data_IF_351836194116
#
_entry.id   IF_351836194116
#
_cell.length_a   1.000
_cell.length_b   1.000
_cell.length_c   1.000
_cell.angle_alpha   90.00
_cell.angle_beta   90.00
_cell.angle_gamma   90.00
#
_symmetry.space_group_name_H-M   'P 1'
#
loop_
_entity.id
_entity.type
_entity.pdbx_description
1 polymer ?
#
# COMPACT_ATOMS: atom_id res chain seq x y z
N UNK A 1 2.24 -21.87 22.18
CA UNK A 1 1.39 -20.65 21.24
C UNK A 1 2.48 -19.85 20.86
N UNK A 2 2.85 -19.09 19.30
CA UNK A 2 3.75 -18.44 19.22
C UNK A 2 3.06 -17.16 19.16
N UNK A 3 3.23 -16.30 20.14
CA UNK A 3 2.57 -14.70 20.44
C UNK A 3 2.43 -14.22 19.24
N UNK A 4 3.57 -14.00 18.51
CA UNK A 4 3.93 -13.51 17.35
C UNK A 4 2.87 -13.43 16.32
N UNK A 5 3.30 -14.84 15.86
CA UNK A 5 2.62 -15.77 14.78
C UNK A 5 0.91 -15.35 15.11
N UNK A 6 0.16 -14.95 16.19
CA UNK A 6 -0.97 -15.18 16.61
C UNK A 6 -1.20 -13.76 15.96
N UNK A 7 -0.71 -12.44 16.42
CA UNK A 7 -0.43 -11.70 16.32
C UNK A 7 -0.57 -11.02 14.65
N UNK A 8 0.40 -11.82 14.07
CA UNK A 8 0.44 -11.40 12.47
C UNK A 8 -0.68 -12.65 11.90
N UNK A 9 -1.31 -12.99 12.77
CA UNK A 9 -2.80 -13.95 12.06
C UNK A 9 -3.99 -13.12 12.30
N UNK A 10 -3.99 -12.62 13.33
CA UNK A 10 -4.91 -11.43 13.71
C UNK A 10 -4.60 -10.15 12.56
N UNK A 11 -3.93 -9.71 11.91
CA UNK A 11 -3.47 -8.45 11.60
C UNK A 11 -3.99 -8.82 9.67
N UNK A 12 -3.57 -10.24 9.52
CA UNK A 12 -4.19 -10.62 8.10
C UNK A 12 -5.83 -10.82 8.31
N UNK A 13 -6.18 -11.19 9.60
CA UNK A 13 -7.82 -11.66 9.08
C UNK A 13 -8.87 -10.29 9.55
N UNK A 14 -8.27 -9.40 9.64
CA UNK A 14 -8.43 -8.01 9.73
C UNK A 14 -8.55 -7.19 8.35
N UNK A 15 -7.45 -7.98 7.58
CA UNK A 15 -7.32 -6.95 6.34
C UNK A 15 -8.49 -6.40 5.32
N UNK A 16 -9.74 -7.83 5.18
CA UNK A 16 -10.86 -7.20 4.47
C UNK A 16 -11.33 -6.29 4.89
N UNK A 17 -11.81 -5.50 6.31
CA UNK A 17 -12.14 -4.20 7.29
C UNK A 17 -11.34 -3.40 7.04
N UNK A 18 -9.83 -3.46 6.47
CA UNK A 18 -9.22 -2.57 6.36
C UNK A 18 -9.03 -2.11 4.92
N UNK A 19 -9.48 -3.08 4.18
CA UNK A 19 -9.57 -2.43 2.41
C UNK A 19 -11.18 -2.11 2.72
N UNK A 20 -11.76 -1.98 2.86
CA UNK A 20 -12.58 -1.63 3.09
C UNK A 20 -13.27 0.09 3.62
N UNK A 21 -11.91 0.29 4.96
CA UNK A 21 -11.66 1.52 5.00
C UNK A 21 -10.70 2.29 4.30
N UNK A 22 -9.92 1.74 3.65
CA UNK A 22 -8.93 2.47 2.74
C UNK A 22 -9.72 2.68 1.19
N UNK A 23 -11.05 1.82 0.92
CA UNK A 23 -11.85 2.37 0.18
C UNK A 23 -12.67 3.46 -0.02
N UNK A 24 -13.20 3.47 1.28
CA UNK A 24 -13.92 4.63 1.97
C UNK A 24 -12.88 5.87 1.61
N UNK A 25 -11.35 5.55 2.44
CA UNK A 25 -10.89 7.09 2.20
C UNK A 25 -10.26 7.36 0.76
N UNK A 26 -10.28 6.37 -0.04
CA UNK A 26 -9.53 6.67 -1.51
C UNK A 26 -11.32 7.28 -2.10
N UNK A 27 -12.41 7.14 -1.63
CA UNK A 27 -13.71 8.18 -2.42
C UNK A 27 -13.71 9.22 -1.28
N UNK A 28 -13.39 9.64 -0.57
CA UNK A 28 -13.27 11.03 -0.02
C UNK A 28 -11.83 11.81 0.11
N UNK A 29 -10.36 11.13 -0.58
CA UNK A 29 -9.51 11.71 -0.28
C UNK A 29 -9.33 13.45 -0.88
N UNK A 30 -10.31 13.60 -2.11
CA UNK A 30 -10.28 15.10 -2.34
C UNK A 30 -11.20 16.24 -1.28
N UNK A 31 -11.75 15.39 -0.90
CA UNK A 31 -12.68 15.94 0.31
C UNK A 31 -11.93 16.48 1.60
N UNK A 32 -11.57 15.30 2.20
CA UNK A 32 -10.36 15.23 3.07
C UNK A 32 -9.20 16.28 3.17
N UNK A 33 -8.62 16.04 1.94
CA UNK A 33 -7.53 17.47 1.57
C UNK A 33 -7.98 18.93 1.05
N UNK A 34 -9.10 18.95 1.19
CA UNK A 34 -9.75 20.47 0.71
C UNK A 34 -10.40 20.91 2.30
N UNK A 35 -10.64 19.55 3.09
CA UNK A 35 -11.37 19.98 4.57
C UNK A 35 -9.68 20.82 5.50
N UNK A 36 -8.90 19.79 5.41
CA UNK A 36 -7.39 20.33 5.77
C UNK A 36 -6.47 21.28 5.62
N UNK A 37 -6.46 21.15 4.16
CA UNK A 37 -6.01 22.76 3.65
C UNK A 37 -7.03 23.65 2.91
N UNK A 38 -7.92 24.17 3.95
CA UNK A 38 -8.87 25.10 3.19
C UNK A 38 -8.18 26.15 2.20
N UNK A 39 -8.74 25.89 0.71
CA UNK A 39 -8.48 26.73 -0.28
C UNK A 39 -8.62 27.86 0.09
N UNK A 40 -9.73 28.04 0.47
CA UNK A 40 -10.59 29.60 1.01
C UNK A 40 -9.54 29.97 1.39
N UNK A 41 -8.27 31.34 1.27
CA UNK A 41 -7.38 31.77 2.96
C UNK A 41 -6.81 30.48 3.36
N UNK A 42 -6.54 29.30 2.75
CA UNK A 42 -5.40 28.01 3.29
C UNK A 42 -4.23 28.49 2.58
N UNK A 43 -3.44 28.23 3.81
CA UNK A 43 -2.17 28.80 4.11
C UNK A 43 -1.09 27.82 4.90
N UNK A 44 -0.64 26.89 4.03
CA UNK A 44 0.37 25.85 4.61
C UNK A 44 1.27 26.88 5.52
N UNK A 45 0.94 26.39 7.09
CA UNK A 45 1.43 26.73 8.09
C UNK A 45 2.68 25.63 7.97
N UNK A 46 4.44 26.93 7.27
CA UNK A 46 5.77 26.64 7.28
C UNK A 46 6.10 26.83 8.80
N UNK A 47 6.09 25.34 9.33
CA UNK A 47 6.79 25.55 11.17
C UNK A 47 7.65 26.08 11.47
N UNK A 48 8.46 26.83 10.37
CA UNK A 48 10.19 27.34 10.35
C UNK A 48 9.72 28.70 10.34
N UNK A 49 8.81 29.26 9.49
CA UNK A 49 8.75 31.05 9.56
C UNK A 49 7.58 31.65 9.71
N UNK A 50 6.10 30.44 10.30
CA UNK A 50 5.06 31.65 10.42
C UNK A 50 4.49 31.87 9.11
N UNK A 51 5.25 32.07 8.09
CA UNK A 51 4.08 32.13 6.64
C UNK A 51 3.44 31.29 6.13
N UNK A 52 2.15 31.89 6.14
CA UNK A 52 1.14 31.19 5.50
C UNK A 52 1.11 31.32 4.12
N UNK A 53 2.03 30.37 3.04
CA UNK A 53 1.28 30.37 1.50
C UNK A 53 0.11 29.54 0.97
N UNK A 54 -0.32 30.61 -0.25
CA UNK A 54 -1.65 29.77 -0.48
C UNK A 54 -1.10 28.62 -1.22
N UNK A 55 -1.83 27.02 -0.82
CA UNK A 55 -1.46 26.30 -1.77
C UNK A 55 -1.66 26.68 -2.90
N UNK A 56 -1.21 26.38 -4.41
CA UNK A 56 -1.05 26.53 -5.47
C UNK A 56 -2.00 25.56 -6.32
N UNK A 57 -2.75 25.24 -7.07
CA UNK A 57 -3.76 24.35 -7.31
C UNK A 57 -3.25 23.28 -7.92
N UNK A 58 -2.33 23.06 -8.63
CA UNK A 58 -1.61 22.27 -9.35
C UNK A 58 -0.69 20.84 -8.16
N UNK A 59 -0.30 22.08 -6.94
CA UNK A 59 0.62 21.22 -6.12
C UNK A 59 -0.79 20.39 -5.11
N UNK A 60 -2.14 21.10 -5.12
CA UNK A 60 -3.06 20.44 -4.50
C UNK A 60 -3.41 19.13 -4.98
N UNK A 61 -3.14 19.31 -6.70
CA UNK A 61 -4.00 18.15 -7.39
C UNK A 61 -2.67 17.25 -7.56
N UNK A 62 -2.00 17.34 -7.89
CA UNK A 62 -0.93 16.41 -7.49
C UNK A 62 -0.58 15.71 -5.71
N UNK A 63 -1.00 16.20 -4.87
CA UNK A 63 -0.80 15.89 -3.25
C UNK A 63 -2.19 14.53 -3.46
N UNK A 64 -2.90 15.27 -3.67
CA UNK A 64 -4.57 14.37 -4.07
C UNK A 64 -4.05 13.30 -5.07
N UNK A 65 -3.16 13.19 -6.18
CA UNK A 65 -3.15 12.23 -7.19
C UNK A 65 -2.48 11.04 -5.94
N UNK A 66 -1.40 11.26 -5.95
CA UNK A 66 -0.28 10.91 -5.08
C UNK A 66 -0.87 9.99 -3.86
N UNK A 67 -1.74 10.89 -3.22
CA UNK A 67 -2.47 10.26 -1.74
C UNK A 67 -3.14 9.09 -3.02
N UNK A 68 -3.97 9.30 -3.67
CA UNK A 68 -5.29 8.40 -4.46
C UNK A 68 -4.15 6.87 -5.12
N UNK A 69 -2.96 7.40 -5.21
CA UNK A 69 -2.20 6.10 -5.50
C UNK A 69 -1.56 5.30 -4.34
N UNK A 70 -1.30 6.31 -3.82
CA UNK A 70 -1.09 5.23 -2.20
C UNK A 70 -1.84 4.54 -1.90
N UNK A 71 -2.92 4.83 -1.36
CA UNK A 71 -4.07 3.92 -1.28
C UNK A 71 -4.99 2.92 -2.09
N UNK A 72 -4.19 3.13 -3.10
CA UNK A 72 -4.75 2.10 -4.56
C UNK A 72 -3.68 1.22 -4.30
N UNK A 73 -2.46 1.31 -4.57
CA UNK A 73 -0.98 0.36 -3.99
C UNK A 73 -1.27 -0.52 -2.65
N UNK A 74 -1.66 0.71 -1.78
CA UNK A 74 -2.37 -0.43 -0.50
C UNK A 74 -3.26 -1.33 -0.42
N UNK A 75 -4.58 -0.95 -1.37
CA UNK A 75 -5.94 -1.73 -1.67
C UNK A 75 -5.19 -3.13 -2.25
N UNK A 76 -4.15 -3.04 -3.36
CA UNK A 76 -3.65 -4.14 -4.50
C UNK A 76 -3.18 -5.33 -3.09
N UNK A 77 -2.12 -4.82 -2.76
CA UNK A 77 -1.22 -5.18 -1.50
C UNK A 77 -2.18 -6.35 -0.52
N UNK A 78 -2.67 -5.43 0.18
CA UNK A 78 -3.96 -6.09 1.15
C UNK A 78 -4.69 -7.40 0.23
N UNK A 79 -5.33 -6.50 -0.73
CA UNK A 79 -6.07 -7.97 -1.33
C UNK A 79 -5.26 -9.12 -1.68
N UNK A 80 -3.99 -9.17 -2.40
CA UNK A 80 -2.71 -9.80 -2.87
C UNK A 80 -2.60 -11.00 -1.82
N UNK A 81 -2.02 -10.36 -0.53
CA UNK A 81 -2.05 -10.83 1.03
C UNK A 81 -3.11 -11.65 1.43
N UNK A 82 -4.08 -10.70 1.43
CA UNK A 82 -5.25 -11.97 1.80
C UNK A 82 -5.68 -12.80 0.81
N UNK A 83 -6.02 -13.14 -0.46
CA UNK A 83 -6.20 -13.71 -1.81
C UNK A 83 -5.22 -14.92 -0.87
N UNK A 84 -3.93 -14.79 -1.36
CA UNK A 84 -2.70 -15.59 -0.89
C UNK A 84 -2.98 -16.93 0.42
N UNK A 85 -3.42 -15.86 1.59
CA UNK A 85 -4.02 -16.54 3.10
C UNK A 85 -5.35 -17.51 2.81
N UNK A 86 -5.83 -16.89 2.05
CA UNK A 86 -7.36 -17.36 1.94
C UNK A 86 -7.64 -18.69 0.75
N UNK A 87 -6.84 -19.03 0.02
CA UNK A 87 -6.64 -19.61 -0.71
C UNK A 87 -6.48 -21.23 -0.35
N UNK A 88 -5.90 -21.26 1.05
CA UNK A 88 -5.30 -22.51 1.83
C UNK A 88 -6.58 -22.96 2.09
N UNK A 89 -7.87 -22.50 2.84
CA UNK A 89 -8.63 -22.30 3.86
C UNK A 89 -10.04 -22.73 2.74
N UNK A 90 -10.48 -23.25 3.43
CA UNK A 90 -12.53 -23.30 3.27
C UNK A 90 -12.77 -21.90 3.95
N UNK A 91 -14.03 -21.71 3.33
CA UNK A 91 -15.12 -20.96 4.30
C UNK A 91 -15.37 -21.22 6.09
N UNK A 92 -15.41 -21.82 5.71
CA UNK A 92 -15.74 -22.76 7.15
C UNK A 92 -15.02 -22.51 8.30
N UNK A 93 -13.83 -23.18 7.77
CA UNK A 93 -12.34 -23.50 7.84
C UNK A 93 -11.67 -21.50 8.30
N UNK A 94 -12.19 -20.75 7.66
CA UNK A 94 -11.84 -19.58 8.08
C UNK A 94 -12.69 -18.97 9.08
N UNK A 95 -13.86 -18.91 9.41
CA UNK A 95 -14.94 -18.85 10.31
C UNK A 95 -14.60 -19.42 11.12
N UNK A 96 -14.01 -20.58 11.20
CA UNK A 96 -13.38 -21.31 12.72
C UNK A 96 -12.36 -20.70 13.32
N UNK A 97 -11.02 -20.81 11.98
CA UNK A 97 -10.33 -19.50 12.73
C UNK A 97 -10.62 -18.08 13.20
N UNK A 98 -11.35 -17.53 12.90
CA UNK A 98 -11.70 -16.34 13.44
C UNK A 98 -12.65 -16.50 15.07
N UNK A 99 -13.47 -17.85 14.96
CA UNK A 99 -13.96 -17.46 16.52
C UNK A 99 -12.84 -18.28 17.14
N UNK A 100 -12.11 -19.04 16.86
CA UNK A 100 -10.68 -19.56 17.95
C UNK A 100 -9.86 -18.13 18.16
N UNK A 101 -9.45 -17.83 17.44
CA UNK A 101 -9.04 -16.16 17.49
C UNK A 101 -9.30 -15.36 18.53
N UNK A 102 -10.80 -15.07 18.51
CA UNK A 102 -11.63 -14.37 19.51
C UNK A 102 -11.23 -14.77 20.69
N UNK A 103 -11.68 -16.21 20.81
CA UNK A 103 -11.82 -16.96 22.09
C UNK A 103 -10.70 -17.28 22.88
N UNK A 104 -9.52 -16.81 21.70
CA UNK A 104 -8.28 -16.84 22.30
C UNK A 104 -7.43 -18.96 22.88
N UNK A 105 -8.97 -19.62 21.99
CA UNK A 105 -8.80 -21.19 21.74
C UNK A 105 -7.02 -21.40 21.39
N UNK A 106 -6.66 -22.38 22.10
CA UNK A 106 -5.42 -23.66 21.40
C UNK A 106 -6.49 -23.94 20.15
N UNK A 107 -6.65 -23.57 19.11
CA UNK A 107 -6.60 -24.62 18.04
C UNK A 107 -5.87 -25.38 16.78
N UNK A 108 -5.56 -26.55 16.61
CA UNK A 108 -4.93 -27.20 15.60
C UNK A 108 -4.69 -26.14 14.15
N UNK A 109 -5.97 -25.85 13.87
CA UNK A 109 -5.98 -24.95 12.82
C UNK A 109 -5.47 -23.87 12.65
N UNK A 110 -5.15 -22.79 14.06
CA UNK A 110 -4.19 -21.78 14.07
C UNK A 110 -2.70 -21.73 14.17
N UNK A 111 -1.92 -22.82 14.57
CA UNK A 111 -0.88 -23.09 14.74
C UNK A 111 -0.39 -23.99 12.74
N UNK A 112 -1.53 -24.43 11.89
CA UNK A 112 -1.72 -24.59 10.45
C UNK A 112 -1.41 -22.95 9.87
N UNK A 113 -2.32 -22.38 10.02
CA UNK A 113 -2.43 -20.55 9.54
C UNK A 113 -1.00 -20.09 10.13
N UNK A 114 -0.54 -20.11 10.84
CA UNK A 114 0.68 -19.90 10.81
C UNK A 114 1.69 -20.04 10.26
N UNK A 115 2.10 -21.05 10.19
CA UNK A 115 2.90 -21.88 9.27
C UNK A 115 2.57 -21.59 7.85
N UNK A 116 1.03 -21.40 6.93
CA UNK A 116 0.53 -20.96 6.17
C UNK A 116 1.40 -19.69 6.02
N UNK A 117 1.20 -18.42 6.55
CA UNK A 117 0.99 -17.53 7.02
C UNK A 117 2.35 -17.04 6.68
N UNK A 118 3.62 -17.67 7.01
CA UNK A 118 5.43 -17.88 6.98
C UNK A 118 5.50 -18.07 6.14
N UNK A 119 4.83 -19.18 5.02
CA UNK A 119 5.07 -19.36 3.28
C UNK A 119 4.73 -18.28 2.60
N UNK A 120 3.24 -17.61 2.94
CA UNK A 120 2.90 -16.42 2.37
C UNK A 120 4.10 -14.89 1.99
N UNK A 121 4.08 -14.83 3.82
CA UNK A 121 5.30 -13.98 3.89
C UNK A 121 6.58 -13.74 2.79
N UNK A 122 7.01 -14.92 3.53
CA UNK A 122 8.25 -15.22 2.53
C UNK A 122 7.84 -15.17 0.96
N UNK A 123 7.01 -15.65 0.47
CA UNK A 123 6.81 -15.94 -1.43
C UNK A 123 6.83 -13.81 -1.81
N UNK A 124 5.83 -13.40 -0.49
CA UNK A 124 5.67 -11.76 -0.90
C UNK A 124 6.93 -11.06 -0.79
N UNK A 125 7.94 -11.57 0.09
CA UNK A 125 9.26 -11.15 0.36
C UNK A 125 9.75 -11.07 -0.80
N UNK A 126 10.15 -12.26 -1.16
CA UNK A 126 11.08 -13.10 -2.58
C UNK A 126 10.61 -12.50 -3.45
N UNK A 127 9.39 -12.13 -4.10
CA UNK A 127 9.12 -11.53 -5.28
C UNK A 127 9.15 -10.28 -5.29
N UNK A 128 9.06 -9.44 -4.23
CA UNK A 128 9.53 -8.39 -3.93
C UNK A 128 10.86 -7.66 -4.12
N UNK A 129 11.85 -8.96 -3.60
CA UNK A 129 12.86 -8.45 -3.90
C UNK A 129 13.82 -8.80 -5.24
N UNK A 130 13.10 -10.14 -5.93
CA UNK A 130 13.08 -10.09 -7.13
C UNK A 130 12.78 -9.10 -8.37
N UNK A 131 12.12 -8.25 -7.97
CA UNK A 131 11.46 -7.20 -8.64
C UNK A 131 12.52 -6.18 -8.90
N UNK A 132 12.66 -6.05 -7.71
CA UNK A 132 13.88 -4.91 -7.07
C UNK A 132 15.02 -4.75 -7.54
N UNK A 133 15.78 -6.25 -7.63
CA UNK A 133 16.71 -6.48 -8.81
C UNK A 133 16.70 -6.13 -9.77
N UNK A 134 15.82 -6.77 -10.16
CA UNK A 134 15.08 -6.79 -11.66
C UNK A 134 15.10 -5.29 -12.03
N UNK A 135 14.71 -4.64 -11.34
CA UNK A 135 14.53 -3.51 -11.76
C UNK A 135 16.11 -2.15 -11.58
N UNK A 136 16.65 -2.57 -10.89
CA UNK A 136 18.10 -2.02 -10.52
C UNK A 136 19.04 -2.42 -11.67
N UNK A 137 18.66 -3.99 -12.60
CA UNK A 137 19.42 -4.40 -13.05
C UNK A 137 18.85 -3.78 -14.40
N UNK A 138 17.94 -3.83 -14.72
CA UNK A 138 17.31 -2.27 -15.70
C UNK A 138 17.72 -0.83 -15.91
N UNK A 139 18.66 -0.60 -14.50
CA UNK A 139 19.12 1.26 -15.06
C UNK A 139 18.17 1.56 -14.55
N UNK A 140 17.42 1.00 -13.50
CA UNK A 140 16.47 2.39 -12.70
C UNK A 140 16.95 2.94 -11.89
N UNK A 141 18.22 2.94 -11.33
CA UNK A 141 19.33 3.83 -10.30
C UNK A 141 19.10 4.61 -11.31
N UNK A 142 19.86 4.72 -12.52
CA UNK A 142 20.41 5.69 -13.47
C UNK A 142 19.11 6.48 -14.04
N UNK A 143 17.62 5.86 -14.01
CA UNK A 143 16.98 6.76 -14.12
C UNK A 143 16.09 7.71 -12.95
N UNK A 144 16.29 7.10 -11.89
CA UNK A 144 16.13 7.69 -10.59
C UNK A 144 17.46 9.03 -10.43
N UNK A 145 18.54 8.72 -10.66
CA UNK A 145 19.51 9.46 -10.79
C UNK A 145 19.38 10.82 -11.77
N UNK A 146 18.85 10.28 -12.99
CA UNK A 146 18.56 11.39 -14.19
C UNK A 146 17.55 12.43 -13.79
N UNK A 147 16.48 11.81 -12.98
CA UNK A 147 15.31 12.78 -12.47
C UNK A 147 15.53 13.46 -11.22
N UNK A 148 15.98 12.99 -10.13
CA UNK A 148 16.71 13.51 -8.91
C UNK A 148 17.81 14.94 -9.75
N UNK A 149 18.67 14.72 -10.31
CA UNK A 149 19.87 15.92 -11.07
C UNK A 149 18.95 16.97 -11.78
N UNK A 150 17.92 16.25 -12.77
CA UNK A 150 17.18 17.15 -13.30
C UNK A 150 17.25 18.95 -13.15
N UNK A 151 17.56 19.79 -13.54
CA UNK A 151 17.48 21.04 -13.06
C UNK A 151 16.17 21.17 -12.81
N UNK A 152 15.47 21.33 -12.35
CA UNK A 152 14.27 21.84 -11.91
C UNK A 152 12.31 21.32 -12.73
N UNK A 153 12.57 20.79 -13.77
CA UNK A 153 11.58 20.30 -14.68
C UNK A 153 11.40 19.05 -14.51
N UNK A 154 10.43 18.37 -13.70
CA UNK A 154 9.94 17.32 -13.58
C UNK A 154 9.40 17.79 -14.86
N UNK A 155 9.63 16.19 -16.29
CA UNK A 155 8.92 16.17 -16.81
C UNK A 155 8.33 15.28 -16.55
N UNK A 156 6.61 15.71 -16.59
CA UNK A 156 5.70 15.22 -16.35
C UNK A 156 5.09 13.91 -17.18
N UNK A 157 5.93 14.14 -18.22
CA UNK A 157 5.23 13.13 -19.41
C UNK A 157 6.33 11.76 -19.01
N UNK A 158 7.47 12.29 -18.68
CA UNK A 158 8.43 11.12 -18.29
C UNK A 158 7.93 10.46 -17.01
N UNK A 159 7.95 10.99 -16.26
CA UNK A 159 7.21 10.52 -15.04
C UNK A 159 5.97 9.69 -15.29
N UNK A 160 5.13 10.13 -16.07
CA UNK A 160 4.31 9.37 -16.08
C UNK A 160 4.70 8.04 -17.24
N UNK A 161 5.55 8.27 -17.93
CA UNK A 161 5.94 6.72 -19.11
C UNK A 161 6.68 5.85 -18.14
N UNK A 162 7.07 6.47 -17.23
CA UNK A 162 7.66 5.83 -15.95
C UNK A 162 6.96 4.74 -15.39
N UNK A 163 5.86 5.55 -14.88
CA UNK A 163 4.53 4.69 -14.03
C UNK A 163 3.45 4.26 -15.02
N UNK A 164 3.47 3.65 -16.43
CA UNK A 164 2.89 2.96 -17.60
C UNK A 164 4.05 2.03 -17.40
N UNK A 165 4.79 2.59 -17.85
CA UNK A 165 6.37 1.25 -18.20
C UNK A 165 6.33 0.53 -16.39
N UNK A 166 6.28 0.74 -15.44
CA UNK A 166 6.24 -0.05 -14.39
C UNK A 166 4.98 -0.59 -13.57
N UNK A 167 3.73 -0.82 -14.09
CA UNK A 167 2.46 -0.84 -14.29
C UNK A 167 2.36 -2.16 -15.94
N UNK A 168 2.96 -1.52 -16.35
CA UNK A 168 2.68 -2.52 -17.45
C UNK A 168 3.79 -3.81 -17.73
N UNK A 169 5.13 -3.91 -16.53
CA UNK A 169 5.91 -4.82 -16.32
C UNK A 169 5.10 -5.48 -14.94
N UNK A 170 4.50 -5.03 -14.28
CA UNK A 170 3.21 -5.78 -13.34
C UNK A 170 2.21 -6.24 -13.85
N UNK A 171 1.75 -6.01 -14.88
CA UNK A 171 0.49 -6.74 -15.66
C UNK A 171 1.47 -7.75 -16.50
N UNK A 172 2.47 -8.16 -17.03
CA UNK A 172 2.63 -9.07 -17.78
C UNK A 172 3.26 -10.35 -16.38
N UNK A 173 3.18 -10.10 -15.52
CA UNK A 173 3.68 -10.54 -14.64
C UNK A 173 2.00 -11.63 -14.01
N UNK A 174 1.62 -11.73 -14.92
CA UNK A 174 0.12 -11.90 -14.49
C UNK A 174 -0.51 -13.54 -14.79
#
# INVERSE_FOLDING_TARGET
MDAEGVAKLKSVLKIPNEVRRLEYQLKHVSENYFQEHSLIGGMMKDDFFNYTRPIDPFTATACIILEENTIKNQIKRYRERFRLFADEFTTEELNTLRKAINANESHLIIDRAIEWLKEVEFYLTTRAETMAEQWINNGGLHQLDTVMNAPNKIDMEEFNALEEEFERMVEEWK
#
